data_IF_760934153888
#
_entry.id   IF_760934153888
#
_cell.length_a   1.000
_cell.length_b   1.000
_cell.length_c   1.000
_cell.angle_alpha   90.00
_cell.angle_beta   90.00
_cell.angle_gamma   90.00
#
_symmetry.space_group_name_H-M   'P 1'
#
loop_
_entity.id
_entity.type
_entity.pdbx_description
1 polymer ?
#
# COMPACT_ATOMS: atom_id res chain seq x y z
N UNK A 1 6.61 9.80 1.97
CA UNK A 1 5.79 8.82 2.43
C UNK A 1 6.10 8.36 3.87
N UNK A 2 5.30 8.62 5.16
CA UNK A 2 6.08 8.28 6.19
C UNK A 2 5.45 6.24 6.29
N UNK A 3 6.04 5.68 6.71
CA UNK A 3 5.56 4.21 7.15
C UNK A 3 4.43 4.70 8.10
N UNK A 4 3.77 5.29 9.11
CA UNK A 4 2.61 5.19 9.39
C UNK A 4 1.57 5.65 8.76
N UNK A 5 2.08 6.52 7.84
CA UNK A 5 0.98 6.89 7.12
C UNK A 5 0.56 5.95 5.67
N UNK A 6 1.00 5.56 5.37
CA UNK A 6 1.05 4.06 4.46
C UNK A 6 0.42 2.84 5.57
N UNK A 7 0.62 2.98 6.40
CA UNK A 7 -0.30 2.05 7.08
C UNK A 7 -2.26 2.46 7.40
N UNK A 8 -1.87 3.74 8.28
CA UNK A 8 -3.12 3.98 8.34
C UNK A 8 -4.11 4.26 6.74
N UNK A 9 -3.19 4.30 5.83
CA UNK A 9 -4.13 4.36 4.35
C UNK A 9 -4.48 3.06 4.44
N UNK A 10 -3.75 2.02 4.23
CA UNK A 10 -4.02 0.44 4.26
C UNK A 10 -5.43 -0.17 5.19
N UNK A 11 -4.97 0.69 6.45
CA UNK A 11 -6.48 0.60 7.37
C UNK A 11 -8.00 0.90 7.11
N UNK A 12 -7.59 2.59 6.78
CA UNK A 12 -8.73 2.65 6.09
C UNK A 12 -9.39 2.73 5.05
N UNK A 13 -8.50 1.99 4.06
CA UNK A 13 -9.03 1.01 2.78
C UNK A 13 -10.18 -0.16 3.18
N UNK A 14 -9.55 -1.04 4.17
CA UNK A 14 -9.92 -2.14 4.34
C UNK A 14 -11.25 -1.85 5.05
N UNK A 15 -11.33 -0.17 6.00
CA UNK A 15 -12.27 -0.59 6.91
C UNK A 15 -13.55 -0.18 5.68
N UNK A 16 -13.03 0.82 5.01
CA UNK A 16 -14.16 1.26 3.53
C UNK A 16 -14.40 0.09 2.66
N UNK A 17 -13.99 -1.18 2.71
CA UNK A 17 -14.25 -2.66 1.81
C UNK A 17 -14.95 -2.89 2.74
N UNK A 18 -14.54 -3.21 4.22
CA UNK A 18 -15.56 -4.03 5.09
C UNK A 18 -17.30 -3.00 4.97
N UNK A 19 -17.35 -1.58 5.06
CA UNK A 19 -18.59 -1.06 5.11
C UNK A 19 -19.32 -1.13 4.29
N UNK A 20 -18.41 -1.05 2.87
CA UNK A 20 -19.24 -1.81 1.82
C UNK A 20 -19.84 -3.01 1.84
N UNK A 21 -18.93 -4.34 1.86
CA UNK A 21 -19.19 -5.52 2.22
C UNK A 21 -20.99 -5.62 2.98
N UNK A 22 -20.86 -4.98 4.54
CA UNK A 22 -22.15 -4.83 5.23
C UNK A 22 -23.21 -4.10 4.59
N UNK A 23 -23.17 -2.94 4.18
CA UNK A 23 -23.75 -2.39 3.63
C UNK A 23 -24.43 -3.28 1.83
N UNK A 24 -23.81 -4.17 1.40
CA UNK A 24 -24.07 -4.78 0.23
C UNK A 24 -24.71 -5.90 0.80
N UNK A 25 -24.59 -6.61 1.87
CA UNK A 25 -24.86 -8.08 2.41
C UNK A 25 -26.65 -7.28 3.27
N UNK A 26 -26.48 -6.07 3.78
CA UNK A 26 -27.94 -5.57 4.40
C UNK A 26 -29.13 -5.25 3.22
N UNK A 27 -28.38 -4.78 2.29
CA UNK A 27 -29.54 -4.65 0.90
C UNK A 27 -29.72 -6.08 0.41
N UNK A 28 -29.06 -6.38 0.34
CA UNK A 28 -29.31 -8.31 -0.09
C UNK A 28 -30.45 -9.32 0.51
N UNK A 29 -30.19 -9.09 1.84
CA UNK A 29 -30.74 -9.33 2.93
C UNK A 29 -32.39 -8.62 3.09
N UNK A 30 -32.13 -7.58 3.33
CA UNK A 30 -33.44 -7.06 4.12
C UNK A 30 -34.28 -6.30 2.25
N UNK A 31 -33.68 -5.62 1.29
CA UNK A 31 -34.12 -4.92 0.39
C UNK A 31 -33.65 -6.17 -1.05
N UNK A 32 -34.10 -7.17 -0.87
CA UNK A 32 -33.57 -7.91 -2.72
C UNK A 32 -33.97 -7.22 -3.61
N UNK A 33 -35.25 -6.51 -3.83
CA UNK A 33 -36.03 -5.60 -4.79
C UNK A 33 -35.24 -4.54 -5.68
N UNK A 34 -34.16 -4.49 -4.75
CA UNK A 34 -33.14 -3.09 -4.89
C UNK A 34 -32.29 -3.41 -5.42
N UNK A 35 -32.22 -3.72 -6.81
CA UNK A 35 -31.17 -4.33 -8.17
C UNK A 35 -30.39 -2.97 -8.52
N UNK A 36 -31.08 -1.76 -8.14
CA UNK A 36 -31.11 -0.29 -8.66
C UNK A 36 -29.66 0.15 -7.49
N UNK A 37 -30.31 -0.49 -6.60
CA UNK A 37 -28.59 -0.04 -5.44
C UNK A 37 -27.63 -1.25 -5.38
N UNK A 38 -28.07 -2.33 -5.45
CA UNK A 38 -26.91 -3.29 -5.49
C UNK A 38 -26.02 -3.32 -6.32
N UNK A 39 -26.39 -3.61 -7.74
CA UNK A 39 -25.81 -3.45 -9.02
C UNK A 39 -24.97 -2.72 -9.00
N UNK A 40 -25.13 -1.21 -8.77
CA UNK A 40 -23.99 -0.02 -8.62
C UNK A 40 -22.72 -0.22 -7.38
N UNK A 41 -23.52 -0.33 -5.91
CA UNK A 41 -22.62 -0.64 -5.44
C UNK A 41 -21.16 -1.97 -5.21
N UNK A 42 -22.28 -3.14 -6.09
CA UNK A 42 -21.02 -4.29 -6.12
C UNK A 42 -19.96 -3.60 -6.97
N UNK A 43 -20.33 -2.99 -8.01
CA UNK A 43 -19.07 -2.42 -9.26
C UNK A 43 -18.52 -1.71 -8.32
N UNK A 44 -18.50 -0.64 -7.41
CA UNK A 44 -18.04 -0.26 -7.02
C UNK A 44 -16.81 -0.91 -5.62
N UNK A 45 -17.21 -1.67 -5.54
CA UNK A 45 -16.69 -2.33 -4.43
C UNK A 45 -15.43 -3.11 -5.18
N UNK A 46 -15.92 -3.69 -6.27
CA UNK A 46 -14.61 -4.17 -7.40
C UNK A 46 -13.70 -3.35 -7.89
N UNK A 47 -14.05 -1.99 -7.81
CA UNK A 47 -12.86 -0.94 -8.43
C UNK A 47 -12.75 -0.80 -7.24
N UNK A 48 -12.77 -0.15 -6.16
CA UNK A 48 -12.24 -0.18 -4.52
C UNK A 48 -11.18 -1.61 -4.48
N UNK A 49 -11.79 -2.98 -4.82
CA UNK A 49 -10.47 -3.96 -4.02
C UNK A 49 -9.57 -3.32 -5.36
N UNK A 50 -9.65 -3.31 -6.97
CA UNK A 50 -8.56 -3.10 -8.06
C UNK A 50 -7.65 -2.20 -7.46
N UNK A 51 -8.24 -0.80 -7.02
CA UNK A 51 -7.66 0.25 -6.41
C UNK A 51 -6.70 -0.16 -4.91
N UNK A 52 -7.05 -1.13 -4.31
CA UNK A 52 -6.43 -1.74 -2.70
C UNK A 52 -5.40 -2.35 -3.53
N UNK A 53 -5.42 -3.40 -4.69
CA UNK A 53 -4.84 -4.23 -4.61
C UNK A 53 -3.24 -3.26 -5.65
N UNK A 54 -3.68 -2.37 -6.24
CA UNK A 54 -2.56 -1.34 -6.71
C UNK A 54 -1.85 -0.31 -6.01
N UNK A 55 -2.96 -0.43 -4.91
CA UNK A 55 -1.69 0.96 -3.82
C UNK A 55 -1.28 -0.14 -2.98
N UNK A 56 -1.52 -1.45 -3.11
CA UNK A 56 -0.16 -2.47 -1.97
C UNK A 56 1.00 -2.78 -2.93
N UNK A 57 0.85 -2.77 -4.37
CA UNK A 57 2.28 -3.11 -5.04
C UNK A 57 2.42 -1.66 -4.87
N UNK A 58 2.22 -0.71 -4.97
CA UNK A 58 2.81 0.66 -4.99
C UNK A 58 4.05 0.80 -3.87
N UNK A 59 3.42 0.39 -2.49
CA UNK A 59 3.63 0.02 -1.21
C UNK A 59 4.98 -0.87 -1.46
N UNK A 60 4.57 -1.83 -2.13
CA UNK A 60 5.66 -3.18 -1.97
C UNK A 60 7.00 -2.43 -2.73
N UNK A 61 6.58 -2.12 -4.16
CA UNK A 61 7.74 -1.31 -4.65
C UNK A 61 8.07 -0.38 -4.06
N UNK A 62 7.84 0.33 -3.44
CA UNK A 62 8.48 1.46 -2.09
C UNK A 62 9.36 1.00 -1.44
N UNK A 63 8.93 -0.65 -0.68
CA UNK A 63 9.78 -0.61 0.34
C UNK A 63 11.00 -1.63 -0.29
N UNK A 64 11.32 -1.74 -1.24
CA UNK A 64 12.40 -2.18 -2.22
C UNK A 64 13.07 -1.22 -2.81
N UNK A 65 12.56 0.04 -2.90
CA UNK A 65 13.50 0.96 -3.38
C UNK A 65 14.02 1.72 -1.96
N UNK A 66 13.43 1.65 -1.22
CA UNK A 66 13.71 2.21 0.28
C UNK A 66 15.18 1.08 0.64
N UNK A 67 14.58 0.12 0.49
CA UNK A 67 16.34 -1.35 1.10
C UNK A 67 17.46 -0.93 0.07
N UNK A 68 16.94 -0.58 -1.15
CA UNK A 68 18.25 -0.63 -2.06
C UNK A 68 18.59 0.67 -1.65
N UNK A 69 17.93 1.82 -1.26
CA UNK A 69 18.86 3.20 -1.08
C UNK A 69 19.55 3.38 -0.08
N UNK A 70 19.13 2.24 1.28
CA UNK A 70 19.90 1.92 2.65
C UNK A 70 21.32 1.11 1.85
N UNK A 71 20.77 0.15 1.63
CA UNK A 71 21.79 -0.34 0.42
C UNK A 71 23.14 0.17 0.13
N UNK A 72 22.85 0.95 -1.11
CA UNK A 72 24.07 1.93 -1.61
C UNK A 72 24.62 2.69 -0.50
N UNK A 73 23.56 3.38 0.16
CA UNK A 73 24.55 4.20 1.26
C UNK A 73 25.11 3.69 2.32
N UNK A 74 24.87 2.33 2.56
CA UNK A 74 26.11 1.88 3.76
C UNK A 74 27.58 1.40 2.79
N UNK A 75 27.27 1.40 1.34
CA UNK A 75 27.84 1.07 0.59
C UNK A 75 29.00 2.19 0.21
N UNK A 76 28.48 3.31 -0.32
CA UNK A 76 29.02 4.25 -0.70
C UNK A 76 29.64 4.73 1.00
N UNK A 77 29.42 4.69 2.56
CA UNK A 77 30.28 4.91 3.59
C UNK A 77 31.11 3.67 3.73
N UNK A 78 30.91 2.82 3.29
CA UNK A 78 32.29 1.37 3.05
C UNK A 78 33.47 1.96 2.62
N UNK A 79 33.14 2.22 0.64
CA UNK A 79 34.10 2.44 0.19
C UNK A 79 34.93 4.01 0.35
N UNK A 80 34.17 5.42 1.40
CA UNK A 80 34.65 6.72 1.59
C UNK A 80 35.47 6.32 2.73
N UNK A 81 35.32 5.17 3.64
CA UNK A 81 36.31 4.51 4.75
C UNK A 81 37.53 3.93 3.92
N UNK A 82 37.72 3.12 3.19
CA UNK A 82 37.93 2.82 2.43
C UNK A 82 39.16 3.63 1.79
N UNK A 83 39.06 4.50 1.09
CA UNK A 83 39.64 5.66 0.45
C UNK A 83 40.10 6.00 1.73
N UNK A 84 39.86 6.64 2.38
CA UNK A 84 40.38 7.37 3.92
C UNK A 84 41.56 6.77 4.20
N UNK A 85 41.38 5.46 4.36
CA UNK A 85 41.96 4.33 4.24
C UNK A 85 43.78 4.34 3.66
N UNK A 86 43.16 4.05 2.76
CA UNK A 86 44.27 4.19 1.55
C UNK A 86 45.04 5.26 1.67
N UNK A 87 44.43 6.71 1.40
CA UNK A 87 45.06 8.16 2.08
C UNK A 87 45.99 8.00 2.78
N UNK A 88 45.95 7.41 4.26
CA UNK A 88 46.88 7.26 5.17
C UNK A 88 48.21 6.94 4.96
N UNK A 89 47.92 5.97 3.74
CA UNK A 89 49.73 4.85 3.33
C UNK A 89 50.20 5.50 2.42
N UNK A 90 49.68 6.73 2.06
CA UNK A 90 50.11 7.85 1.14
C UNK A 90 50.63 8.65 1.79
#
# INVERSE_FOLDING_TARGET
MKELDILTAQINLRTLDQALTMSIDDLKTKHTHRVDLIKPMEERQIELKEAMLTFYRVCEDHKQVIKKVYALHEENLRLKNENTELKKFI
#
